data_IF_853551500464
#
_entry.id   IF_853551500464
#
_cell.length_a   1.000
_cell.length_b   1.000
_cell.length_c   1.000
_cell.angle_alpha   90.00
_cell.angle_beta   90.00
_cell.angle_gamma   90.00
#
_symmetry.space_group_name_H-M   'P 1'
#
loop_
_entity.id
_entity.type
_entity.pdbx_description
1 polymer ?
#
# COMPACT_ATOMS: atom_id res chain seq x y z
N UNK A 1 22.06 34.76 -36.77
CA UNK A 1 21.19 35.42 -35.74
C UNK A 1 20.57 33.71 -35.50
N UNK A 2 20.99 33.17 -34.64
CA UNK A 2 20.86 31.51 -34.18
C UNK A 2 19.35 31.79 -33.43
N UNK A 3 18.23 30.98 -33.98
CA UNK A 3 17.07 30.84 -33.25
C UNK A 3 17.33 29.86 -32.35
N UNK A 4 17.91 30.57 -30.99
CA UNK A 4 17.60 28.98 -30.13
C UNK A 4 16.27 28.88 -29.45
N UNK A 5 15.48 28.35 -30.16
CA UNK A 5 13.84 27.82 -30.00
C UNK A 5 14.94 26.68 -28.68
N UNK A 6 14.24 27.47 -27.23
CA UNK A 6 14.57 26.73 -26.04
C UNK A 6 13.05 25.78 -26.31
N UNK A 7 13.19 24.57 -26.64
CA UNK A 7 12.50 23.62 -26.39
C UNK A 7 11.94 23.28 -25.02
N UNK A 8 11.15 24.23 -24.91
CA UNK A 8 10.52 24.52 -23.20
C UNK A 8 9.69 23.35 -22.88
N UNK A 9 9.33 21.98 -23.82
CA UNK A 9 8.79 21.20 -22.98
C UNK A 9 9.41 20.52 -21.93
N UNK A 10 10.33 20.74 -20.93
CA UNK A 10 10.11 20.61 -20.03
C UNK A 10 9.02 20.50 -19.12
N UNK A 11 8.24 20.20 -18.96
CA UNK A 11 6.91 19.56 -17.98
C UNK A 11 6.78 20.66 -16.89
N UNK A 12 5.89 21.37 -17.20
CA UNK A 12 4.71 21.95 -15.99
C UNK A 12 4.29 20.34 -15.81
N UNK A 13 4.65 19.49 -14.80
CA UNK A 13 4.03 18.52 -14.25
C UNK A 13 2.37 19.42 -13.31
N UNK A 14 1.43 18.72 -13.98
CA UNK A 14 0.25 19.79 -13.13
C UNK A 14 0.67 18.91 -11.86
N UNK A 15 -0.28 19.92 -11.24
CA UNK A 15 -0.14 19.65 -9.59
C UNK A 15 -0.91 18.75 -9.23
N UNK A 16 -1.70 18.45 -9.64
CA UNK A 16 -2.66 17.23 -9.85
C UNK A 16 -2.26 16.03 -9.92
N UNK A 17 -1.39 15.98 -11.28
CA UNK A 17 -0.66 14.84 -11.57
C UNK A 17 0.62 14.37 -10.05
N UNK A 18 1.17 16.00 -9.99
CA UNK A 18 2.28 15.52 -8.58
C UNK A 18 1.41 14.83 -7.45
N UNK A 19 0.34 15.58 -6.95
CA UNK A 19 -0.35 15.09 -5.72
C UNK A 19 -0.92 13.58 -6.29
N UNK A 20 -1.61 13.19 -6.98
CA UNK A 20 -1.57 11.78 -7.23
C UNK A 20 -0.76 10.66 -6.87
N UNK A 21 0.81 11.19 -7.70
CA UNK A 21 1.43 10.22 -7.60
C UNK A 21 2.26 10.33 -6.22
N UNK A 22 1.82 11.43 -5.26
CA UNK A 22 2.77 11.45 -3.96
C UNK A 22 1.60 10.54 -3.31
N UNK A 23 0.75 10.30 -3.52
CA UNK A 23 -0.63 9.71 -2.79
C UNK A 23 -0.53 8.22 -3.09
N UNK A 24 -0.26 7.92 -4.25
CA UNK A 24 0.10 6.74 -4.31
C UNK A 24 1.47 6.46 -3.60
N UNK A 25 2.63 6.77 -3.71
CA UNK A 25 3.46 6.94 -3.16
C UNK A 25 3.45 6.37 -1.89
N UNK A 26 3.14 7.44 -1.16
CA UNK A 26 2.36 7.16 0.12
C UNK A 26 1.80 6.21 1.01
N UNK A 27 0.62 5.80 0.16
CA UNK A 27 -0.10 4.40 0.50
C UNK A 27 0.56 3.36 0.55
N UNK A 28 1.65 3.34 -1.24
CA UNK A 28 2.23 1.83 -1.36
C UNK A 28 3.49 1.79 0.32
N UNK A 29 3.98 3.19 0.42
CA UNK A 29 5.05 3.02 1.37
C UNK A 29 4.42 2.41 2.86
N UNK A 30 3.30 3.02 2.91
CA UNK A 30 2.54 2.28 4.52
C UNK A 30 2.28 0.77 4.50
N UNK A 31 1.30 -0.08 3.02
CA UNK A 31 1.57 -1.18 2.95
C UNK A 31 2.54 -1.78 3.01
N UNK A 32 4.05 -1.33 2.88
CA UNK A 32 5.11 -2.34 2.81
C UNK A 32 5.60 -2.21 4.47
N UNK A 33 5.36 -0.85 5.01
CA UNK A 33 5.65 -1.02 6.80
C UNK A 33 4.75 -1.99 7.37
N UNK A 34 3.51 -1.90 6.85
CA UNK A 34 2.55 -2.98 7.61
C UNK A 34 3.25 -4.44 7.12
N UNK A 35 3.18 -4.57 5.98
CA UNK A 35 4.17 -6.18 5.47
C UNK A 35 5.05 -6.31 6.87
N UNK A 36 5.76 -5.33 6.58
CA UNK A 36 7.40 -6.00 7.33
C UNK A 36 6.84 -5.92 8.93
N UNK A 37 6.45 -5.37 9.17
CA UNK A 37 5.54 -5.24 11.01
C UNK A 37 5.01 -6.68 11.43
N UNK A 38 4.48 -6.76 10.05
CA UNK A 38 3.10 -8.58 10.48
C UNK A 38 4.76 -9.47 10.26
N UNK A 39 5.26 -9.42 9.50
CA UNK A 39 6.34 -10.33 9.26
C UNK A 39 7.47 -10.47 10.68
N UNK A 40 7.95 -9.20 11.52
CA UNK A 40 8.33 -9.06 12.52
C UNK A 40 7.66 -9.34 13.62
N UNK A 41 6.19 -9.08 13.56
CA UNK A 41 5.26 -9.43 14.85
C UNK A 41 5.03 -10.94 14.64
N UNK A 42 5.18 -11.75 13.26
CA UNK A 42 5.54 -12.90 13.44
C UNK A 42 6.48 -13.76 14.00
N UNK A 43 7.56 -13.48 13.56
CA UNK A 43 8.93 -13.78 14.03
C UNK A 43 9.01 -13.90 15.99
N UNK A 44 8.90 -13.10 16.50
CA UNK A 44 8.34 -12.93 17.53
C UNK A 44 7.37 -13.29 18.63
N UNK A 45 6.35 -13.29 17.83
CA UNK A 45 5.35 -14.42 18.11
C UNK A 45 5.83 -15.93 18.34
N UNK A 46 6.72 -15.97 17.49
CA UNK A 46 7.59 -17.68 17.45
C UNK A 46 8.53 -17.78 18.95
N UNK A 47 8.66 -16.28 19.83
CA UNK A 47 9.45 -16.37 20.44
C UNK A 47 8.95 -15.69 22.24
N UNK A 48 9.38 -16.40 23.38
CA UNK A 48 8.57 -15.33 24.86
C UNK A 48 9.17 -14.12 24.45
N UNK A 49 9.36 -12.90 23.42
CA UNK A 49 9.63 -11.78 23.49
C UNK A 49 8.39 -11.30 23.66
N UNK A 50 7.90 -10.21 24.38
CA UNK A 50 6.42 -9.37 24.74
C UNK A 50 6.53 -8.36 22.94
N UNK A 51 5.62 -8.55 22.16
CA UNK A 51 5.80 -7.92 21.02
C UNK A 51 4.09 -7.04 21.40
N UNK A 52 4.26 -6.16 22.16
CA UNK A 52 3.07 -5.01 22.26
C UNK A 52 3.43 -3.97 21.64
N UNK A 53 5.19 -3.56 21.43
CA UNK A 53 5.65 -2.04 20.54
C UNK A 53 5.05 -2.72 19.49
N UNK A 54 5.62 -3.84 18.45
CA UNK A 54 5.38 -4.29 17.43
C UNK A 54 3.82 -4.18 17.19
N UNK A 55 2.74 -4.30 18.12
CA UNK A 55 1.52 -4.37 17.70
C UNK A 55 0.75 -2.81 17.67
N UNK A 56 1.04 -2.16 18.51
CA UNK A 56 0.86 -0.56 18.31
C UNK A 56 1.27 0.21 17.24
N UNK A 57 2.79 -0.21 16.99
CA UNK A 57 3.28 0.46 15.47
C UNK A 57 1.73 -0.27 14.45
N UNK A 58 2.07 -1.99 14.34
CA UNK A 58 1.38 -1.91 13.55
C UNK A 58 -0.11 -1.50 13.41
N UNK A 59 -0.89 -1.14 14.10
CA UNK A 59 -2.08 -0.46 14.77
C UNK A 59 -2.03 1.06 13.88
N UNK A 60 -1.03 1.64 14.05
CA UNK A 60 -0.61 3.12 13.62
C UNK A 60 -0.85 3.08 12.35
N UNK A 61 -0.05 2.37 11.69
CA UNK A 61 0.89 1.66 10.51
C UNK A 61 -0.02 1.49 9.44
N UNK A 62 -1.19 0.96 10.02
CA UNK A 62 -2.84 0.04 9.46
C UNK A 62 -3.64 1.33 9.49
N UNK A 63 -3.81 2.74 10.09
CA UNK A 63 -4.34 3.61 10.79
C UNK A 63 -4.00 4.47 9.35
N UNK A 64 -2.61 4.77 9.31
CA UNK A 64 -1.86 5.41 7.89
C UNK A 64 -2.35 5.16 6.51
N UNK A 65 -1.99 4.08 6.41
CA UNK A 65 -2.56 3.27 5.07
C UNK A 65 -4.11 3.64 5.06
N UNK A 66 -4.87 3.51 5.84
CA UNK A 66 -5.92 3.99 5.64
C UNK A 66 -6.63 5.69 5.28
N UNK A 67 -6.12 5.88 5.89
CA UNK A 67 -6.32 7.62 5.49
C UNK A 67 -5.58 7.55 4.16
N UNK A 68 -4.20 7.87 4.04
CA UNK A 68 -3.65 7.78 2.66
C UNK A 68 -4.58 6.96 1.35
N UNK A 69 -5.41 5.73 1.82
CA UNK A 69 -6.14 4.93 1.31
C UNK A 69 -7.70 5.98 0.70
N UNK A 70 -7.65 6.75 1.78
CA UNK A 70 -9.09 7.61 1.70
C UNK A 70 -8.77 8.38 0.57
N UNK A 71 -7.76 9.16 0.93
CA UNK A 71 -7.32 10.38 -0.15
C UNK A 71 -7.24 9.83 -1.22
N UNK A 72 -6.12 9.06 -1.14
CA UNK A 72 -6.51 8.49 -2.79
C UNK A 72 -7.72 8.22 -3.48
N UNK A 73 -8.55 7.37 -2.70
CA UNK A 73 -9.98 7.48 -3.09
C UNK A 73 -10.69 8.74 -3.80
N UNK A 74 -10.47 10.17 -2.96
CA UNK A 74 -11.52 11.57 -2.87
C UNK A 74 -10.52 12.22 -4.03
N UNK A 75 -9.15 11.86 -4.47
CA UNK A 75 -7.70 12.77 -5.25
C UNK A 75 -8.74 12.76 -6.55
N UNK A 76 -8.89 14.50 -6.84
CA UNK A 76 -9.28 14.73 -8.14
C UNK A 76 -8.62 14.45 -9.25
N UNK A 77 -9.29 13.41 -10.50
CA UNK A 77 -8.69 13.94 -11.64
C UNK A 77 -9.15 15.03 -12.78
N UNK A 78 -7.83 15.65 -13.50
CA UNK A 78 -8.09 16.43 -14.52
C UNK A 78 -8.23 16.23 -15.76
N UNK A 79 -7.11 14.83 -15.86
CA UNK A 79 -7.24 14.42 -17.26
C UNK A 79 -7.60 12.81 -17.31
N UNK A 80 -7.96 12.42 -18.49
CA UNK A 80 -8.01 10.74 -18.87
C UNK A 80 -7.24 9.76 -18.33
N UNK A 81 -5.82 10.53 -18.56
CA UNK A 81 -4.37 9.72 -18.19
C UNK A 81 -4.67 9.49 -16.78
N UNK A 82 -4.51 10.90 -15.99
CA UNK A 82 -4.50 10.58 -14.28
C UNK A 82 -5.79 9.47 -13.95
N UNK A 83 -6.85 9.44 -14.53
CA UNK A 83 -7.79 8.66 -14.35
C UNK A 83 -7.57 7.26 -14.72
N UNK A 84 -6.96 6.95 -15.92
CA UNK A 84 -6.58 5.30 -15.86
C UNK A 84 -5.29 5.38 -15.10
N UNK A 85 -4.39 6.31 -14.58
CA UNK A 85 -3.15 5.92 -13.45
C UNK A 85 -3.75 5.00 -12.43
N UNK A 86 -4.83 6.16 -11.69
CA UNK A 86 -5.48 5.90 -10.66
C UNK A 86 -6.06 4.55 -10.46
N UNK A 87 -6.97 4.00 -11.71
CA UNK A 87 -7.95 3.20 -12.25
C UNK A 87 -6.74 1.93 -12.06
N UNK A 88 -5.58 1.96 -12.94
CA UNK A 88 -4.81 0.67 -12.78
C UNK A 88 -4.35 0.68 -11.16
N UNK A 89 -3.87 1.52 -10.68
CA UNK A 89 -3.13 1.37 -9.48
C UNK A 89 -4.18 1.00 -8.84
N UNK A 90 -5.43 1.02 -8.40
CA UNK A 90 -6.84 0.88 -7.17
C UNK A 90 -6.85 -0.98 -8.04
N UNK A 91 -7.12 -1.39 -8.96
CA UNK A 91 -7.26 -2.01 -9.85
C UNK A 91 -5.92 -3.71 -9.37
N UNK A 92 -4.66 -3.07 -9.24
CA UNK A 92 -3.79 -3.85 -8.90
C UNK A 92 -3.95 -4.32 -7.34
N UNK A 93 -4.21 -3.15 -6.63
CA UNK A 93 -4.31 -3.43 -5.66
C UNK A 93 -5.00 -4.18 -4.71
N UNK A 94 -6.30 -4.06 -5.43
CA UNK A 94 -7.52 -5.03 -5.01
C UNK A 94 -7.45 -6.14 -5.59
N UNK A 95 -6.11 -6.87 -6.61
CA UNK A 95 -5.92 -8.43 -7.19
C UNK A 95 -4.60 -8.54 -5.75
N UNK A 96 -3.61 -7.78 -5.53
CA UNK A 96 -3.02 -8.07 -4.33
C UNK A 96 -3.85 -8.46 -2.91
N UNK A 97 -4.78 -7.70 -2.54
CA UNK A 97 -5.45 -8.02 -1.14
C UNK A 97 -6.43 -8.83 -1.78
N UNK A 98 -7.10 -9.57 -2.42
CA UNK A 98 -7.63 -10.98 -2.85
C UNK A 98 -6.37 -12.29 -2.58
N UNK A 99 -5.41 -11.61 -3.06
CA UNK A 99 -4.36 -12.75 -2.99
C UNK A 99 -3.87 -12.92 -2.05
N UNK A 100 -3.63 -12.21 -1.02
CA UNK A 100 -2.94 -12.34 0.34
C UNK A 100 -4.46 -12.91 1.67
N UNK A 101 -5.62 -12.10 1.02
CA UNK A 101 -6.82 -12.59 2.09
C UNK A 101 -6.70 -14.60 1.94
N UNK A 102 -6.62 -14.49 0.44
CA UNK A 102 -6.55 -15.94 0.03
C UNK A 102 -5.63 -16.80 0.33
N UNK A 103 -4.68 -16.36 0.65
CA UNK A 103 -2.82 -17.03 1.25
C UNK A 103 -3.86 -17.23 2.77
N UNK A 104 -3.98 -16.10 3.43
CA UNK A 104 -4.46 -16.00 5.08
C UNK A 104 -5.66 -16.72 5.53
N UNK A 105 -6.19 -17.65 4.28
CA UNK A 105 -7.40 -18.43 4.48
C UNK A 105 -6.65 -19.90 4.59
N UNK A 106 -5.76 -20.34 3.43
CA UNK A 106 -5.16 -21.47 3.23
C UNK A 106 -4.34 -22.00 4.18
N UNK A 107 -3.13 -21.11 5.31
CA UNK A 107 -3.01 -21.13 6.31
C UNK A 107 -3.86 -21.55 7.43
N UNK A 108 -4.74 -20.92 7.89
CA UNK A 108 -5.97 -21.41 9.12
C UNK A 108 -6.50 -22.44 8.43
N UNK A 109 -6.67 -22.86 6.93
CA UNK A 109 -7.14 -24.44 6.84
C UNK A 109 -6.32 -25.45 7.21
N UNK A 110 -5.35 -25.61 7.15
CA UNK A 110 -3.81 -26.04 7.46
C UNK A 110 -3.99 -26.50 9.03
N UNK A 111 -3.72 -25.13 9.88
CA UNK A 111 -3.60 -25.62 11.31
C UNK A 111 -4.72 -25.92 11.99
N UNK A 112 -5.93 -26.03 11.30
CA UNK A 112 -7.16 -26.63 11.82
C UNK A 112 -7.79 -28.50 12.23
N UNK A 113 -6.31 -28.81 11.57
CA UNK A 113 -6.65 -30.37 11.60
C UNK A 113 -5.23 -30.81 12.20
N UNK A 114 -4.73 -29.62 12.68
CA UNK A 114 -3.22 -30.18 14.07
C UNK A 114 -3.82 -30.49 15.85
N UNK A 115 -4.69 -30.18 15.87
CA UNK A 115 -5.54 -30.13 17.47
C UNK A 115 -6.50 -30.88 17.82
N UNK A 116 -5.74 -32.66 17.26
CA UNK A 116 -6.76 -33.64 17.94
C UNK A 116 -5.29 -33.99 18.92
N UNK A 117 -5.83 -33.53 20.51
CA UNK A 117 -5.84 -34.06 21.94
C UNK A 117 -6.08 -36.03 21.47
N UNK A 118 -5.44 -36.35 21.97
CA UNK A 118 -5.52 -37.70 22.05
C UNK A 118 -3.93 -37.59 23.19
#
# INVERSE_FOLDING_TARGET
>A
MDNNTKNDNAEQVDAVTLELARLIDRHSSARETIARLKAIHHHYKASPVNCDLVVRCLDQATQAEGYARNELLVCKVNTVQQAANKAVYLRNLLLQDEAENAAEMEKHAGDANGSSCA
#
